data_IF_378935335837
#
_entry.id   IF_378935335837
#
_cell.length_a   1.000
_cell.length_b   1.000
_cell.length_c   1.000
_cell.angle_alpha   90.00
_cell.angle_beta   90.00
_cell.angle_gamma   90.00
#
_symmetry.space_group_name_H-M   'P 1'
#
loop_
_entity.id
_entity.type
_entity.pdbx_description
1 polymer ?
#
# COMPACT_ATOMS: atom_id res chain seq x y z
N UNK A 1 -1.43 -17.32 -7.87
CA UNK A 1 -0.34 -15.85 -7.90
C UNK A 1 -0.22 -15.48 -6.45
N UNK A 2 0.96 -15.16 -5.81
CA UNK A 2 1.24 -14.74 -4.04
C UNK A 2 1.33 -13.08 -4.69
N UNK A 3 1.13 -12.60 -3.49
CA UNK A 3 1.29 -11.23 -3.80
C UNK A 3 1.14 -10.83 -2.11
N UNK A 4 2.50 -9.93 -1.56
CA UNK A 4 2.53 -9.49 -0.38
C UNK A 4 1.54 -7.96 -0.50
N UNK A 5 0.42 -8.45 0.59
CA UNK A 5 -0.35 -7.41 1.20
C UNK A 5 -0.02 -6.55 2.48
N UNK A 6 -0.37 -5.41 2.53
CA UNK A 6 0.11 -4.42 3.73
C UNK A 6 -1.10 -3.33 3.75
N UNK A 7 -1.49 -3.76 5.36
CA UNK A 7 -2.40 -3.14 6.01
C UNK A 7 -1.94 -1.44 6.45
N UNK A 8 -2.00 -0.72 5.89
CA UNK A 8 -1.85 0.94 6.47
C UNK A 8 -2.03 0.86 7.96
N UNK A 9 -3.93 0.57 8.09
CA UNK A 9 -4.40 0.90 9.50
C UNK A 9 -3.55 0.18 10.42
N UNK A 10 -3.45 -1.37 10.37
CA UNK A 10 -3.19 -2.13 11.19
C UNK A 10 -1.57 -2.48 11.25
N UNK A 11 -1.11 -1.63 10.34
CA UNK A 11 0.48 -2.46 10.28
C UNK A 11 0.62 -4.18 9.33
N UNK A 12 -0.15 -4.76 9.55
CA UNK A 12 0.45 -6.37 9.10
C UNK A 12 0.37 -6.28 7.73
N UNK A 13 1.18 -7.38 7.72
CA UNK A 13 1.52 -7.69 6.02
C UNK A 13 0.98 -9.35 6.19
N UNK A 14 0.68 -9.68 4.67
CA UNK A 14 0.36 -11.02 4.45
C UNK A 14 0.68 -11.36 3.34
N UNK A 15 0.45 -12.46 2.88
CA UNK A 15 1.25 -13.24 1.31
C UNK A 15 -0.74 -13.83 1.19
N UNK A 16 -1.52 -13.15 -0.22
CA UNK A 16 -2.66 -13.13 -0.45
C UNK A 16 -2.52 -14.23 -1.84
N UNK A 17 -2.88 -14.95 -1.56
CA UNK A 17 -3.08 -16.52 -3.23
C UNK A 17 -4.45 -14.93 -3.97
N UNK A 18 -3.86 -14.62 -5.29
CA UNK A 18 -4.74 -13.99 -5.77
C UNK A 18 -4.96 -15.11 -7.49
N UNK A 19 -6.26 -14.27 -8.28
CA UNK A 19 -5.93 -15.50 -9.71
C UNK A 19 -4.59 -14.92 -10.41
N UNK A 20 -4.59 -16.09 -10.94
CA UNK A 20 -3.58 -15.58 -12.11
C UNK A 20 -3.71 -15.01 -13.27
N UNK A 21 -3.35 -13.90 -14.30
CA UNK A 21 -3.61 -13.04 -15.49
C UNK A 21 -4.47 -13.75 -16.21
N UNK A 22 -5.38 -12.86 -16.43
CA UNK A 22 -5.89 -13.58 -17.97
C UNK A 22 -4.80 -13.32 -19.35
N UNK A 23 -4.52 -14.61 -20.27
CA UNK A 23 -3.97 -14.22 -21.30
C UNK A 23 -4.57 -13.51 -22.46
N UNK A 24 -4.34 -12.93 -23.43
CA UNK A 24 -4.87 -12.22 -24.46
C UNK A 24 -3.88 -12.80 -25.99
N UNK A 25 -4.64 -12.45 -26.65
CA UNK A 25 -4.36 -13.09 -28.29
C UNK A 25 -3.07 -12.36 -28.20
N UNK A 26 -1.83 -12.72 -28.77
CA UNK A 26 -0.58 -12.51 -29.12
C UNK A 26 0.40 -12.37 -27.63
N UNK A 27 -0.21 -13.22 -26.84
CA UNK A 27 0.63 -13.27 -25.49
C UNK A 27 0.72 -14.17 -24.99
N UNK A 28 2.03 -14.90 -24.26
CA UNK A 28 1.74 -15.82 -23.36
C UNK A 28 1.99 -15.62 -21.70
N UNK A 29 1.02 -16.22 -20.99
CA UNK A 29 1.32 -16.44 -19.93
C UNK A 29 2.77 -17.38 -19.25
N UNK A 30 3.68 -16.74 -18.13
CA UNK A 30 4.67 -16.56 -17.69
C UNK A 30 4.84 -17.24 -16.27
N UNK A 31 5.19 -18.60 -16.15
CA UNK A 31 4.61 -18.81 -14.24
C UNK A 31 6.52 -19.07 -14.07
N UNK A 32 6.53 -18.06 -12.93
CA UNK A 32 7.78 -17.74 -12.36
C UNK A 32 7.74 -18.79 -11.11
N UNK A 33 8.55 -19.62 -10.71
CA UNK A 33 8.60 -20.30 -9.57
C UNK A 33 9.44 -19.88 -8.17
N UNK A 34 9.57 -18.24 -8.33
CA UNK A 34 10.60 -18.23 -7.46
C UNK A 34 10.85 -16.15 -7.99
N UNK A 35 10.07 -15.32 -6.93
CA UNK A 35 10.33 -13.93 -6.99
C UNK A 35 11.02 -13.67 -5.56
N UNK A 36 11.58 -12.35 -5.73
CA UNK A 36 12.79 -11.53 -4.75
C UNK A 36 12.44 -10.08 -4.76
N UNK A 37 12.14 -9.26 -4.02
CA UNK A 37 11.51 -8.48 -3.41
C UNK A 37 13.16 -7.66 -2.45
N UNK A 38 13.78 -6.73 -3.19
CA UNK A 38 15.04 -6.06 -2.56
C UNK A 38 14.26 -5.17 -1.60
N UNK A 39 15.19 -5.16 0.23
CA UNK A 39 14.64 -4.75 1.12
C UNK A 39 15.12 -3.39 0.98
N UNK A 40 15.45 -2.99 -0.06
CA UNK A 40 16.10 -1.06 0.29
C UNK A 40 14.94 -0.27 0.39
N UNK A 41 13.79 0.10 -0.44
CA UNK A 41 12.55 1.14 -0.43
C UNK A 41 11.22 0.43 0.38
N UNK A 42 11.34 -0.49 -0.08
CA UNK A 42 10.07 -1.77 0.90
C UNK A 42 10.35 -1.86 2.11
N UNK A 43 11.46 -1.72 2.58
CA UNK A 43 11.49 -1.52 4.51
C UNK A 43 10.86 -0.46 4.88
N UNK A 44 11.36 0.44 4.19
CA UNK A 44 11.49 1.88 4.51
C UNK A 44 9.70 2.31 4.74
N UNK A 45 9.26 1.60 3.52
CA UNK A 45 7.23 1.70 3.32
C UNK A 45 6.55 1.04 4.67
N UNK A 46 7.37 -0.31 5.15
CA UNK A 46 6.97 -1.73 5.45
C UNK A 46 7.07 -0.59 7.58
N UNK A 47 8.09 -0.28 7.50
CA UNK A 47 8.36 0.73 8.78
C UNK A 47 7.21 2.12 9.12
N UNK A 48 6.77 3.08 7.73
CA UNK A 48 5.55 3.34 8.13
C UNK A 48 4.50 2.80 8.15
N UNK A 49 3.71 1.75 7.51
CA UNK A 49 2.62 1.46 7.74
C UNK A 49 2.89 0.62 9.03
N UNK A 50 3.80 0.18 9.85
CA UNK A 50 4.03 -0.04 10.92
C UNK A 50 3.80 1.00 12.12
N UNK A 51 3.99 2.23 11.64
CA UNK A 51 4.36 3.27 12.91
C UNK A 51 2.85 3.44 13.13
N UNK A 52 2.68 4.30 14.55
CA UNK A 52 1.68 4.75 14.80
C UNK A 52 1.17 6.12 13.99
N UNK A 53 0.20 6.25 14.04
CA UNK A 53 -1.07 7.40 13.30
C UNK A 53 0.12 9.04 13.82
N UNK A 54 0.53 9.17 14.37
CA UNK A 54 1.09 10.20 14.86
C UNK A 54 3.00 9.97 14.47
N UNK A 55 3.23 8.82 14.02
CA UNK A 55 4.46 8.30 13.48
C UNK A 55 4.63 8.11 11.83
N UNK A 56 3.45 8.04 11.46
CA UNK A 56 3.02 8.35 9.92
C UNK A 56 3.08 9.63 9.48
N UNK A 57 2.56 10.15 10.27
CA UNK A 57 2.27 11.83 10.37
C UNK A 57 3.89 12.75 10.22
N UNK A 58 4.84 12.29 11.10
CA UNK A 58 6.03 12.58 10.77
C UNK A 58 6.59 12.08 10.23
N UNK A 59 6.58 11.26 9.66
CA UNK A 59 7.26 10.38 8.61
C UNK A 59 6.92 11.15 7.06
N UNK A 60 5.93 11.44 7.19
CA UNK A 60 5.33 12.14 5.95
C UNK A 60 4.41 13.28 5.88
N UNK A 61 5.25 14.66 6.38
CA UNK A 61 4.97 15.68 6.51
C UNK A 61 3.98 15.90 5.55
N UNK A 62 4.70 15.77 3.76
CA UNK A 62 3.52 15.92 2.92
C UNK A 62 2.19 15.77 3.10
N UNK A 63 1.95 14.42 3.33
CA UNK A 63 0.40 14.07 3.51
C UNK A 63 0.38 14.57 4.58
N UNK A 64 0.53 15.34 5.74
CA UNK A 64 -0.65 15.65 6.56
C UNK A 64 -0.54 17.57 6.11
N UNK A 65 0.34 18.42 5.70
CA UNK A 65 0.32 19.27 4.12
C UNK A 65 -1.29 19.20 3.40
N UNK A 66 -0.86 17.75 2.88
CA UNK A 66 -2.26 17.22 1.88
C UNK A 66 -3.69 17.25 3.13
N UNK A 67 -3.61 16.13 3.94
CA UNK A 67 -4.59 16.43 4.82
C UNK A 67 -5.42 18.24 4.83
N UNK A 68 -4.37 18.98 5.57
CA UNK A 68 -4.50 20.50 5.88
C UNK A 68 -5.92 21.11 4.64
N UNK A 69 -4.69 21.16 3.73
CA UNK A 69 -5.06 21.86 2.73
C UNK A 69 -6.80 20.96 1.92
N UNK A 70 -7.18 19.57 2.24
CA UNK A 70 -8.00 19.22 2.10
C UNK A 70 -9.30 19.52 3.34
N UNK A 71 -9.17 19.74 4.60
CA UNK A 71 -9.80 20.25 5.71
C UNK A 71 -10.10 21.49 4.87
N UNK A 72 -8.97 22.32 4.42
CA UNK A 72 -9.90 23.76 4.17
C UNK A 72 -10.78 23.82 2.99
N UNK A 73 -10.60 22.86 2.04
CA UNK A 73 -11.64 23.11 0.87
C UNK A 73 -12.38 22.12 1.10
N UNK A 74 -12.87 21.10 1.60
CA UNK A 74 -13.78 19.63 1.51
C UNK A 74 -14.37 19.33 2.73
N UNK A 75 -13.81 20.62 3.90
CA UNK A 75 -14.15 20.40 5.81
C UNK A 75 -13.55 19.26 6.22
N UNK A 76 -13.78 19.00 7.65
CA UNK A 76 -13.22 18.20 8.39
C UNK A 76 -13.68 17.14 8.26
N UNK A 77 -15.34 16.48 8.07
CA UNK A 77 -15.67 15.32 8.27
C UNK A 77 -15.24 14.73 7.02
N UNK A 78 -15.28 15.24 5.47
CA UNK A 78 -14.89 14.48 4.27
C UNK A 78 -13.58 14.10 3.95
N UNK A 79 -12.39 15.00 4.57
CA UNK A 79 -11.17 14.60 4.95
C UNK A 79 -11.05 13.56 5.77
N UNK A 80 -11.30 13.24 6.82
CA UNK A 80 -11.41 12.01 7.99
C UNK A 80 -11.94 10.92 6.83
N UNK A 81 -12.79 10.99 6.29
CA UNK A 81 -13.25 10.11 5.91
C UNK A 81 -12.61 9.33 4.78
N UNK A 82 -11.99 10.45 3.95
CA UNK A 82 -10.49 10.48 3.12
C UNK A 82 -9.36 9.82 3.82
N UNK A 83 -8.95 9.79 4.83
CA UNK A 83 -7.73 9.83 5.42
C UNK A 83 -7.91 8.05 5.45
N UNK A 84 -9.18 7.88 6.55
CA UNK A 84 -9.48 6.55 7.11
C UNK A 84 -9.70 5.56 5.96
N UNK A 85 -10.39 5.96 4.57
CA UNK A 85 -10.57 5.00 3.58
C UNK A 85 -8.61 4.64 3.07
N UNK A 86 -8.28 6.06 2.88
CA UNK A 86 -6.73 5.40 2.76
C UNK A 86 -6.00 4.97 3.61
N UNK A 87 -6.61 4.62 4.98
CA UNK A 87 -5.59 3.93 5.89
C UNK A 87 -6.22 2.23 5.62
N UNK A 88 -7.34 2.50 5.36
CA UNK A 88 -8.13 0.55 5.20
C UNK A 88 -7.88 0.18 3.85
N UNK A 89 -7.06 1.02 2.63
CA UNK A 89 -7.16 0.38 1.63
C UNK A 89 -5.72 -0.38 1.56
N UNK A 90 -5.69 -2.01 0.97
CA UNK A 90 -4.69 -2.70 1.33
C UNK A 90 -3.72 -2.35 -0.20
N UNK A 91 -2.73 -2.18 0.47
CA UNK A 91 -1.40 -1.94 -0.75
C UNK A 91 -0.61 -3.20 -0.84
N UNK A 92 -0.23 -3.34 -2.34
CA UNK A 92 0.64 -4.18 -2.51
C UNK A 92 1.87 -3.91 -2.73
N UNK A 93 2.94 -4.64 -1.98
CA UNK A 93 4.42 -4.47 -1.34
C UNK A 93 5.05 -4.91 -2.96
N UNK A 94 5.86 -4.28 -3.50
CA UNK A 94 7.19 -5.03 -4.34
C UNK A 94 6.46 -5.05 -5.78
N UNK A 95 7.34 -5.90 -6.78
CA UNK A 95 6.73 -6.48 -7.69
C UNK A 95 6.90 -8.27 -7.93
N UNK A 96 6.35 -8.78 -6.80
CA UNK A 96 6.47 -10.35 -6.60
C UNK A 96 5.53 -10.57 -7.78
N UNK A 97 5.73 -11.16 -7.95
CA UNK A 97 5.19 -12.41 -9.59
C UNK A 97 5.32 -13.88 -9.72
N UNK A 98 5.41 -14.62 -8.90
CA UNK A 98 5.37 -15.99 -8.24
C UNK A 98 4.45 -16.32 -7.86
#
# INVERSE_FOLDING_TARGET
MKQILQNFQTGELQVAELPAPLVRPGMVLVRNRFSLISAGTERATVEVAQSSLLGKAQKRPDLVRQALDNVRREGMLATYAKVKSRLRTLKTLGYSSA
#
